data_IF_851015382436
#
_entry.id   IF_851015382436
#
_cell.length_a   1.000
_cell.length_b   1.000
_cell.length_c   1.000
_cell.angle_alpha   90.00
_cell.angle_beta   90.00
_cell.angle_gamma   90.00
#
_symmetry.space_group_name_H-M   'P 1'
#
loop_
_entity.id
_entity.type
_entity.pdbx_description
1 polymer ?
2 water ?
#
# COMPACT_ATOMS: atom_id res chain seq x y z
N UNK A 1 19.34 -6.20 -12.69
CA UNK A 1 18.49 -4.98 -12.47
C UNK A 1 17.40 -5.20 -11.42
N UNK A 2 16.14 -4.86 -11.76
CA UNK A 2 15.00 -5.02 -10.82
C UNK A 2 14.83 -6.46 -10.25
N UNK A 3 14.39 -6.57 -8.98
CA UNK A 3 13.96 -7.86 -8.39
C UNK A 3 12.52 -8.18 -8.80
N UNK A 4 12.38 -8.65 -10.05
CA UNK A 4 11.12 -9.12 -10.63
C UNK A 4 10.64 -10.40 -10.00
N UNK A 5 11.55 -11.30 -9.71
CA UNK A 5 11.16 -12.49 -9.01
C UNK A 5 10.56 -12.19 -7.62
N UNK A 6 11.21 -11.34 -6.84
CA UNK A 6 10.66 -10.91 -5.56
C UNK A 6 9.28 -10.24 -5.72
N UNK A 7 9.13 -9.29 -6.64
CA UNK A 7 7.87 -8.59 -6.75
C UNK A 7 6.77 -9.56 -7.11
N UNK A 8 7.15 -10.58 -7.87
CA UNK A 8 6.20 -11.57 -8.37
C UNK A 8 5.72 -12.45 -7.21
N UNK A 9 6.64 -12.94 -6.38
CA UNK A 9 6.27 -13.65 -5.17
C UNK A 9 5.34 -12.82 -4.22
N UNK A 10 5.61 -11.54 -4.01
CA UNK A 10 4.73 -10.73 -3.20
C UNK A 10 3.34 -10.67 -3.82
N UNK A 11 3.26 -10.49 -5.14
CA UNK A 11 1.95 -10.35 -5.81
C UNK A 11 1.13 -11.60 -5.71
N UNK A 12 1.76 -12.76 -5.88
CA UNK A 12 1.00 -14.01 -5.86
C UNK A 12 0.47 -14.38 -4.50
N UNK A 13 1.32 -14.43 -3.49
CA UNK A 13 0.85 -14.79 -2.16
C UNK A 13 0.23 -13.67 -1.35
N UNK A 14 0.47 -12.41 -1.71
CA UNK A 14 0.07 -11.34 -0.78
C UNK A 14 -0.75 -10.16 -1.30
N UNK A 15 -1.36 -10.26 -2.46
CA UNK A 15 -2.22 -9.16 -2.91
C UNK A 15 -3.58 -9.70 -3.30
N UNK A 16 -4.55 -8.79 -3.26
CA UNK A 16 -5.90 -9.11 -3.62
C UNK A 16 -6.40 -7.85 -4.26
N UNK A 17 -7.52 -7.95 -5.00
CA UNK A 17 -8.17 -6.79 -5.60
C UNK A 17 -9.21 -6.34 -4.61
N UNK A 18 -9.21 -5.06 -4.23
CA UNK A 18 -10.18 -4.57 -3.24
C UNK A 18 -11.05 -3.53 -3.90
N UNK A 19 -12.32 -3.48 -3.54
CA UNK A 19 -13.20 -2.56 -4.21
C UNK A 19 -14.12 -1.88 -3.22
N UNK A 20 -14.20 -0.56 -3.31
CA UNK A 20 -14.91 0.23 -2.32
C UNK A 20 -15.80 1.12 -3.14
N UNK A 21 -16.60 1.96 -2.50
CA UNK A 21 -17.33 2.95 -3.29
C UNK A 21 -16.42 3.77 -4.21
N UNK A 22 -15.11 3.77 -3.97
CA UNK A 22 -14.21 4.67 -4.72
C UNK A 22 -13.61 4.01 -5.92
N UNK A 23 -13.84 2.71 -6.06
CA UNK A 23 -13.24 1.98 -7.17
C UNK A 23 -12.41 0.81 -6.71
N UNK A 24 -11.60 0.28 -7.61
CA UNK A 24 -10.68 -0.82 -7.34
C UNK A 24 -9.26 -0.33 -7.02
N UNK A 25 -8.56 -1.07 -6.16
CA UNK A 25 -7.22 -0.79 -5.66
C UNK A 25 -6.52 -2.13 -5.52
N UNK A 26 -5.24 -2.16 -5.82
CA UNK A 26 -4.38 -3.26 -5.41
C UNK A 26 -4.31 -3.18 -3.87
N UNK A 27 -4.50 -4.32 -3.21
CA UNK A 27 -4.50 -4.37 -1.73
C UNK A 27 -3.46 -5.35 -1.28
N UNK A 28 -2.57 -4.88 -0.40
CA UNK A 28 -1.47 -5.72 0.06
C UNK A 28 -1.79 -6.35 1.42
N UNK A 29 -1.86 -7.67 1.49
CA UNK A 29 -2.05 -8.36 2.75
C UNK A 29 -0.70 -8.49 3.42
N UNK A 30 -0.66 -8.26 4.73
CA UNK A 30 0.59 -8.12 5.44
C UNK A 30 0.86 -9.28 6.42
N UNK A 31 -0.13 -9.62 7.23
CA UNK A 31 0.01 -10.77 8.12
C UNK A 31 -1.42 -11.09 8.59
N UNK A 32 -1.67 -12.35 8.97
CA UNK A 32 -2.95 -12.78 9.52
C UNK A 32 -4.08 -12.33 8.60
N UNK A 33 -4.97 -11.48 9.08
CA UNK A 33 -5.96 -10.93 8.16
C UNK A 33 -5.84 -9.43 8.11
N UNK A 34 -4.61 -8.94 8.26
CA UNK A 34 -4.34 -7.50 8.19
C UNK A 34 -3.79 -7.15 6.80
N UNK A 35 -4.34 -6.09 6.24
CA UNK A 35 -3.90 -5.58 4.94
C UNK A 35 -3.83 -4.05 4.93
N UNK A 36 -3.31 -3.50 3.83
CA UNK A 36 -3.27 -2.04 3.63
C UNK A 36 -3.88 -1.64 2.33
N UNK A 37 -4.41 -0.43 2.33
CA UNK A 37 -4.98 0.15 1.14
C UNK A 37 -4.84 1.68 1.29
N UNK A 38 -4.76 2.44 0.19
CA UNK A 38 -4.65 3.88 0.32
C UNK A 38 -5.85 4.50 1.00
N UNK A 39 -5.61 5.46 1.88
CA UNK A 39 -6.71 6.11 2.60
C UNK A 39 -7.79 6.64 1.62
N UNK A 40 -7.40 7.02 0.40
CA UNK A 40 -8.38 7.61 -0.52
C UNK A 40 -9.46 6.61 -0.99
N UNK A 41 -9.26 5.32 -0.69
CA UNK A 41 -10.25 4.27 -0.99
C UNK A 41 -11.51 4.44 -0.13
N UNK A 42 -11.39 5.14 1.00
CA UNK A 42 -12.55 5.41 1.84
C UNK A 42 -13.21 4.12 2.36
N UNK A 43 -12.44 3.29 3.06
CA UNK A 43 -12.94 2.03 3.58
C UNK A 43 -14.06 2.23 4.60
N UNK A 44 -15.14 1.44 4.42
CA UNK A 44 -16.30 1.51 5.26
C UNK A 44 -16.36 0.26 6.09
N UNK A 45 -17.52 -0.38 6.17
CA UNK A 45 -17.66 -1.49 7.07
C UNK A 45 -17.77 -2.80 6.33
N UNK A 46 -17.93 -2.73 5.02
CA UNK A 46 -17.79 -3.91 4.21
C UNK A 46 -16.95 -3.52 2.99
N UNK A 47 -16.27 -4.49 2.36
CA UNK A 47 -15.40 -4.21 1.21
C UNK A 47 -15.46 -5.45 0.31
N UNK A 48 -15.24 -5.30 -0.99
CA UNK A 48 -15.09 -6.48 -1.82
C UNK A 48 -13.65 -6.82 -1.98
N UNK A 49 -13.35 -8.08 -1.77
CA UNK A 49 -12.04 -8.65 -1.89
C UNK A 49 -12.14 -9.80 -2.89
N UNK A 50 -11.49 -9.66 -4.05
CA UNK A 50 -11.64 -10.59 -5.18
C UNK A 50 -13.11 -10.82 -5.50
N UNK A 51 -13.84 -9.72 -5.48
CA UNK A 51 -15.28 -9.71 -5.75
C UNK A 51 -16.15 -10.45 -4.70
N UNK A 52 -15.58 -10.86 -3.58
CA UNK A 52 -16.37 -11.40 -2.46
C UNK A 52 -16.57 -10.29 -1.42
N UNK A 53 -17.82 -10.02 -1.05
CA UNK A 53 -18.15 -9.03 -0.02
C UNK A 53 -17.66 -9.45 1.38
N UNK A 54 -16.90 -8.58 2.03
CA UNK A 54 -16.15 -8.98 3.22
C UNK A 54 -16.34 -7.95 4.32
N UNK A 55 -16.56 -8.45 5.52
CA UNK A 55 -16.74 -7.54 6.66
C UNK A 55 -15.37 -6.94 7.00
N UNK A 56 -15.31 -5.62 7.12
CA UNK A 56 -14.14 -4.90 7.67
C UNK A 56 -14.19 -4.79 9.21
N UNK A 57 -13.38 -5.57 9.90
CA UNK A 57 -13.48 -5.62 11.37
C UNK A 57 -12.83 -4.43 11.98
N UNK A 58 -11.87 -3.87 11.26
CA UNK A 58 -11.12 -2.69 11.73
C UNK A 58 -10.43 -1.96 10.60
N UNK A 59 -10.48 -0.64 10.63
CA UNK A 59 -9.79 0.20 9.63
C UNK A 59 -9.11 1.36 10.35
N UNK A 60 -7.80 1.57 10.15
CA UNK A 60 -7.10 2.64 10.81
C UNK A 60 -6.42 3.47 9.73
N UNK A 61 -6.94 4.66 9.50
CA UNK A 61 -6.37 5.63 8.59
C UNK A 61 -5.15 6.33 9.26
N UNK A 62 -3.92 5.96 8.86
CA UNK A 62 -2.75 6.45 9.60
C UNK A 62 -2.44 7.92 9.38
N UNK A 63 -2.15 8.57 10.48
CA UNK A 63 -1.72 9.95 10.51
C UNK A 63 -0.49 9.99 11.41
N UNK A 64 0.40 10.96 11.20
CA UNK A 64 1.55 11.12 12.10
C UNK A 64 1.28 12.11 13.27
N UNK A 65 2.30 12.32 14.12
CA UNK A 65 2.15 13.12 15.30
C UNK A 65 1.98 14.59 15.01
N UNK A 66 2.15 15.02 13.76
CA UNK A 66 1.71 16.37 13.39
C UNK A 66 0.21 16.40 12.98
N UNK A 67 -0.49 15.28 13.22
CA UNK A 67 -1.86 15.06 12.76
C UNK A 67 -2.00 15.25 11.22
N UNK A 68 -1.05 14.73 10.48
CA UNK A 68 -1.10 14.85 9.05
C UNK A 68 -1.29 13.45 8.52
N UNK A 69 -2.16 13.36 7.53
CA UNK A 69 -2.37 12.19 6.68
C UNK A 69 -1.08 11.50 6.20
N UNK A 70 -1.03 10.18 6.37
CA UNK A 70 0.05 9.34 5.83
C UNK A 70 -0.45 8.51 4.66
N UNK A 71 -1.77 8.52 4.44
CA UNK A 71 -2.41 7.89 3.26
C UNK A 71 -2.38 6.38 3.23
N UNK A 72 -2.10 5.76 4.37
CA UNK A 72 -2.24 4.32 4.52
C UNK A 72 -3.41 4.02 5.43
N UNK A 73 -4.25 3.08 5.04
CA UNK A 73 -5.27 2.57 5.93
C UNK A 73 -5.00 1.10 6.19
N UNK A 74 -4.92 0.73 7.46
CA UNK A 74 -4.68 -0.67 7.83
C UNK A 74 -6.05 -1.27 8.10
N UNK A 75 -6.34 -2.38 7.44
CA UNK A 75 -7.67 -2.98 7.61
C UNK A 75 -7.51 -4.38 8.15
N UNK A 76 -8.45 -4.77 9.00
CA UNK A 76 -8.56 -6.16 9.42
C UNK A 76 -9.82 -6.74 8.81
N UNK A 77 -9.71 -7.88 8.14
CA UNK A 77 -10.83 -8.43 7.36
C UNK A 77 -11.36 -9.71 7.98
N UNK A 78 -12.65 -9.97 7.79
CA UNK A 78 -13.27 -11.21 8.23
C UNK A 78 -13.21 -12.19 7.05
N UNK A 79 -12.12 -12.94 6.97
CA UNK A 79 -12.03 -13.95 5.96
C UNK A 79 -11.23 -15.11 6.44
N UNK A 80 -11.32 -16.22 5.71
CA UNK A 80 -10.86 -17.49 6.23
C UNK A 80 -9.36 -17.66 6.13
N UNK A 81 -8.75 -17.40 4.97
CA UNK A 81 -7.27 -17.57 4.91
C UNK A 81 -6.47 -16.44 5.57
N UNK A 82 -5.33 -16.82 6.14
CA UNK A 82 -4.35 -15.85 6.62
C UNK A 82 -3.48 -15.49 5.42
N UNK A 83 -2.96 -14.28 5.44
CA UNK A 83 -1.87 -13.90 4.56
C UNK A 83 -0.58 -14.47 5.09
N UNK A 84 0.26 -14.95 4.16
CA UNK A 84 1.66 -15.19 4.51
C UNK A 84 2.24 -13.94 5.25
N UNK A 85 2.94 -14.14 6.35
CA UNK A 85 3.48 -13.01 7.11
C UNK A 85 4.69 -12.40 6.41
N UNK A 86 4.54 -11.18 5.87
CA UNK A 86 5.63 -10.52 5.18
C UNK A 86 6.21 -9.31 5.94
N UNK A 87 5.94 -9.21 7.24
CA UNK A 87 6.51 -8.16 8.04
C UNK A 87 8.06 -8.11 8.00
N UNK A 88 8.71 -9.25 7.92
CA UNK A 88 10.16 -9.21 7.93
C UNK A 88 10.73 -8.54 6.67
N UNK A 89 9.91 -8.36 5.62
CA UNK A 89 10.36 -7.70 4.41
C UNK A 89 10.08 -6.23 4.44
N UNK A 90 9.55 -5.73 5.56
CA UNK A 90 9.26 -4.30 5.67
C UNK A 90 10.48 -3.55 6.20
N UNK A 91 10.75 -2.37 5.64
CA UNK A 91 11.90 -1.60 6.08
C UNK A 91 11.71 -1.09 7.49
N UNK A 92 12.77 -1.14 8.26
CA UNK A 92 12.81 -0.53 9.56
C UNK A 92 12.64 1.00 9.54
N UNK A 93 13.28 1.68 8.58
CA UNK A 93 13.39 3.15 8.61
C UNK A 93 13.08 3.76 7.30
N UNK A 94 12.78 5.07 7.25
CA UNK A 94 12.82 5.82 5.97
C UNK A 94 14.13 5.60 5.14
N UNK A 95 14.08 5.60 3.82
CA UNK A 95 15.29 5.34 3.10
C UNK A 95 15.09 5.67 1.63
N UNK A 96 16.15 5.61 0.82
CA UNK A 96 16.04 5.79 -0.62
C UNK A 96 16.41 4.45 -1.17
N UNK A 97 16.01 4.16 -2.40
CA UNK A 97 16.15 2.82 -2.92
C UNK A 97 16.47 2.89 -4.40
N UNK A 98 17.10 1.83 -4.84
CA UNK A 98 17.54 1.70 -6.21
C UNK A 98 16.59 0.73 -6.84
N UNK A 99 16.18 1.08 -8.06
CA UNK A 99 15.77 0.06 -9.02
C UNK A 99 14.48 -0.62 -8.57
N UNK A 100 13.48 0.15 -8.18
CA UNK A 100 12.25 -0.45 -7.64
C UNK A 100 11.32 -0.99 -8.75
N UNK A 101 10.47 -1.96 -8.38
CA UNK A 101 9.31 -2.37 -9.19
C UNK A 101 7.97 -1.92 -8.54
N UNK A 102 7.05 -1.45 -9.37
CA UNK A 102 5.70 -1.16 -8.99
C UNK A 102 4.88 -2.27 -9.62
N UNK A 103 4.14 -3.06 -8.83
CA UNK A 103 3.33 -4.17 -9.34
C UNK A 103 1.87 -3.92 -9.04
N UNK A 104 1.01 -4.21 -10.00
CA UNK A 104 -0.41 -3.92 -9.94
C UNK A 104 -1.19 -5.20 -10.15
N UNK A 105 -2.31 -5.32 -9.41
CA UNK A 105 -3.26 -6.47 -9.40
C UNK A 105 -4.69 -5.92 -9.29
N UNK A 106 -5.35 -5.70 -10.42
CA UNK A 106 -6.75 -5.24 -10.45
C UNK A 106 -7.51 -6.14 -11.41
N UNK A 107 -8.83 -6.00 -11.51
CA UNK A 107 -9.59 -6.72 -12.55
C UNK A 107 -9.14 -6.32 -13.96
N UNK A 108 -8.90 -5.03 -14.16
CA UNK A 108 -8.27 -4.51 -15.38
C UNK A 108 -6.83 -5.11 -15.64
N UNK A 109 -5.88 -4.87 -14.73
CA UNK A 109 -4.53 -5.44 -14.86
C UNK A 109 -4.29 -6.51 -13.79
N UNK A 110 -4.58 -7.80 -14.08
CA UNK A 110 -4.48 -8.76 -12.94
C UNK A 110 -3.03 -9.06 -12.44
N UNK A 111 -2.03 -8.79 -13.30
CA UNK A 111 -0.61 -8.91 -12.94
C UNK A 111 0.32 -8.17 -13.88
N UNK A 112 0.81 -7.04 -13.42
CA UNK A 112 1.61 -6.17 -14.24
C UNK A 112 2.77 -5.57 -13.44
N UNK A 113 3.96 -5.51 -14.05
CA UNK A 113 5.17 -5.10 -13.36
C UNK A 113 5.83 -3.96 -14.10
N UNK A 114 6.15 -2.90 -13.37
CA UNK A 114 6.72 -1.69 -13.94
C UNK A 114 7.95 -1.27 -13.13
N UNK A 115 9.14 -1.37 -13.73
CA UNK A 115 10.31 -0.78 -13.08
C UNK A 115 10.18 0.74 -13.09
N UNK A 116 10.54 1.38 -11.98
CA UNK A 116 10.30 2.80 -11.83
C UNK A 116 11.62 3.50 -11.47
N UNK A 117 12.70 2.74 -11.47
CA UNK A 117 14.02 3.30 -11.19
C UNK A 117 14.22 3.73 -9.74
N UNK A 118 14.86 4.87 -9.54
CA UNK A 118 15.26 5.22 -8.22
C UNK A 118 14.05 5.75 -7.50
N UNK A 119 14.01 5.46 -6.20
CA UNK A 119 12.92 5.89 -5.33
C UNK A 119 13.51 6.80 -4.25
N UNK A 120 13.04 8.04 -4.19
CA UNK A 120 13.58 8.96 -3.20
C UNK A 120 12.56 9.26 -2.12
N UNK A 121 13.07 9.40 -0.90
CA UNK A 121 12.36 9.90 0.25
C UNK A 121 12.04 11.37 0.01
N UNK A 122 10.78 11.65 -0.28
CA UNK A 122 10.37 12.94 -0.80
C UNK A 122 9.78 13.80 0.31
N UNK A 123 9.07 13.18 1.26
CA UNK A 123 8.54 13.91 2.42
C UNK A 123 7.15 14.44 2.19
N UNK A 124 7.00 15.75 2.35
CA UNK A 124 5.70 16.37 2.17
C UNK A 124 5.21 16.29 0.73
N UNK A 125 3.93 15.95 0.58
CA UNK A 125 3.23 16.02 -0.70
C UNK A 125 1.78 16.50 -0.47
N UNK A 126 1.32 17.40 -1.33
CA UNK A 126 -0.08 17.84 -1.37
C UNK A 126 -0.81 16.89 -2.31
N UNK A 127 -1.63 16.02 -1.75
CA UNK A 127 -2.15 14.91 -2.50
C UNK A 127 -3.64 15.16 -2.72
N UNK A 128 -3.99 15.49 -3.97
CA UNK A 128 -5.28 16.09 -4.32
C UNK A 128 -5.86 16.99 -3.23
N UNK A 129 -5.08 17.96 -2.74
CA UNK A 129 -5.56 18.86 -1.68
C UNK A 129 -5.49 18.41 -0.23
N UNK A 130 -5.07 17.17 0.03
CA UNK A 130 -4.79 16.72 1.41
C UNK A 130 -3.29 16.75 1.63
N UNK A 131 -2.82 17.59 2.55
CA UNK A 131 -1.37 17.52 2.90
C UNK A 131 -1.05 16.11 3.41
N UNK A 132 0.12 15.60 3.06
CA UNK A 132 0.50 14.22 3.37
C UNK A 132 2.00 14.13 3.59
N UNK A 133 2.42 13.24 4.51
CA UNK A 133 3.83 13.08 4.90
C UNK A 133 4.32 11.72 4.51
N UNK A 134 5.63 11.52 4.61
CA UNK A 134 6.27 10.24 4.42
C UNK A 134 6.11 9.63 3.04
N UNK A 135 6.11 10.49 2.03
CA UNK A 135 6.00 10.06 0.63
C UNK A 135 7.31 9.65 -0.05
N UNK A 136 7.25 8.57 -0.81
CA UNK A 136 8.30 8.14 -1.70
C UNK A 136 7.98 8.56 -3.14
N UNK A 137 9.01 9.00 -3.87
CA UNK A 137 8.80 9.48 -5.23
C UNK A 137 9.68 8.73 -6.22
N UNK A 138 9.09 8.43 -7.37
CA UNK A 138 9.81 7.81 -8.48
C UNK A 138 9.47 8.57 -9.74
N UNK A 139 10.49 8.68 -10.60
CA UNK A 139 10.41 9.48 -11.83
C UNK A 139 9.97 8.57 -12.95
N UNK A 140 8.67 8.31 -12.94
CA UNK A 140 7.99 7.51 -13.94
C UNK A 140 6.57 8.09 -14.14
N UNK A 141 6.07 8.12 -15.40
CA UNK A 141 4.72 8.66 -15.49
C UNK A 141 3.77 7.85 -14.59
N UNK A 142 2.62 8.43 -14.22
CA UNK A 142 1.57 7.68 -13.53
C UNK A 142 0.29 7.65 -14.35
N UNK A 143 -0.34 6.48 -14.34
CA UNK A 143 -1.62 6.29 -15.03
C UNK A 143 -2.68 5.90 -13.99
N UNK A 144 -3.94 6.13 -14.33
CA UNK A 144 -5.01 5.75 -13.40
C UNK A 144 -5.06 4.21 -13.21
N UNK A 145 -5.56 3.79 -12.05
CA UNK A 145 -5.78 2.37 -11.80
C UNK A 145 -4.62 1.68 -11.12
N UNK A 146 -3.57 2.44 -10.83
CA UNK A 146 -2.40 1.88 -10.16
C UNK A 146 -2.40 2.04 -8.62
N UNK A 147 -3.43 2.70 -8.08
CA UNK A 147 -3.46 2.99 -6.63
C UNK A 147 -3.46 1.72 -5.79
N UNK A 148 -2.57 1.72 -4.80
CA UNK A 148 -2.27 0.55 -4.04
C UNK A 148 -1.22 -0.37 -4.64
N UNK A 149 -0.77 -0.09 -5.87
CA UNK A 149 0.27 -0.88 -6.50
C UNK A 149 1.37 -0.98 -5.47
N UNK A 150 2.05 -2.12 -5.42
CA UNK A 150 2.97 -2.40 -4.35
C UNK A 150 4.33 -2.07 -4.90
N UNK A 151 5.15 -1.34 -4.13
CA UNK A 151 6.46 -0.95 -4.60
C UNK A 151 7.48 -1.77 -3.87
N UNK A 152 8.29 -2.52 -4.61
CA UNK A 152 9.32 -3.37 -4.02
C UNK A 152 10.72 -3.13 -4.59
N UNK A 153 11.73 -3.56 -3.82
CA UNK A 153 13.09 -3.90 -4.30
C UNK A 153 13.37 -5.33 -3.81
N UNK A 154 14.36 -6.04 -4.34
CA UNK A 154 14.60 -7.39 -3.81
C UNK A 154 14.69 -7.41 -2.28
N UNK A 155 13.82 -8.23 -1.71
CA UNK A 155 13.79 -8.45 -0.28
C UNK A 155 13.17 -7.35 0.53
N UNK A 156 12.59 -6.33 -0.10
CA UNK A 156 11.95 -5.24 0.66
C UNK A 156 10.64 -4.74 0.04
N UNK A 157 9.60 -4.66 0.88
CA UNK A 157 8.34 -4.07 0.43
C UNK A 157 8.29 -2.66 1.00
N UNK A 158 8.29 -1.64 0.16
CA UNK A 158 8.72 -0.37 0.69
C UNK A 158 7.57 0.61 0.73
N UNK A 159 6.50 0.35 -0.02
CA UNK A 159 5.32 1.16 0.10
C UNK A 159 4.27 0.81 -0.91
N UNK A 160 3.23 1.64 -0.99
CA UNK A 160 2.12 1.38 -1.91
C UNK A 160 1.80 2.68 -2.64
N UNK A 161 1.51 2.56 -3.95
CA UNK A 161 1.23 3.72 -4.81
C UNK A 161 -0.01 4.52 -4.42
N UNK A 162 0.09 5.84 -4.38
CA UNK A 162 -1.05 6.64 -3.91
C UNK A 162 -1.43 7.80 -4.83
N UNK A 163 -0.62 8.06 -5.86
CA UNK A 163 -0.88 9.18 -6.76
C UNK A 163 0.27 9.47 -7.70
N UNK A 164 0.11 10.55 -8.45
CA UNK A 164 1.10 11.01 -9.44
C UNK A 164 0.58 12.21 -10.24
N UNK A 165 1.51 12.88 -10.92
CA UNK A 165 1.23 13.92 -11.92
C UNK A 165 1.67 13.27 -13.21
N UNK A 166 1.79 13.99 -14.31
CA UNK A 166 2.09 13.23 -15.54
C UNK A 166 3.52 12.68 -15.66
N UNK A 167 4.36 13.01 -14.68
CA UNK A 167 5.81 12.79 -14.77
C UNK A 167 6.37 11.96 -13.60
N UNK A 168 5.80 12.12 -12.41
CA UNK A 168 6.27 11.38 -11.24
C UNK A 168 5.18 10.50 -10.64
N UNK A 169 5.58 9.46 -9.92
CA UNK A 169 4.65 8.69 -9.07
C UNK A 169 4.96 8.78 -7.58
N UNK A 170 3.93 8.64 -6.75
CA UNK A 170 4.12 8.72 -5.31
C UNK A 170 3.61 7.51 -4.58
N UNK A 171 4.42 6.97 -3.68
CA UNK A 171 3.99 5.86 -2.84
C UNK A 171 4.03 6.27 -1.38
N UNK A 172 3.12 5.72 -0.56
CA UNK A 172 3.10 5.95 0.90
C UNK A 172 4.00 4.92 1.53
N UNK A 173 4.91 5.35 2.40
CA UNK A 173 5.86 4.43 3.00
C UNK A 173 5.23 3.34 3.82
N UNK A 174 5.83 2.14 3.76
CA UNK A 174 5.54 1.15 4.74
C UNK A 174 6.72 0.97 5.67
N UNK A 175 6.46 1.02 6.97
CA UNK A 175 7.48 0.75 7.95
C UNK A 175 7.07 -0.43 8.83
N UNK A 176 8.07 -1.23 9.20
CA UNK A 176 7.87 -2.42 10.03
C UNK A 176 7.02 -2.12 11.30
N UNK A 177 7.21 -0.95 11.88
CA UNK A 177 6.60 -0.67 13.17
C UNK A 177 5.10 -0.34 13.07
N UNK A 178 4.60 -0.18 11.84
CA UNK A 178 3.16 0.01 11.66
C UNK A 178 2.36 -1.23 12.05
N UNK A 179 3.04 -2.38 12.15
CA UNK A 179 2.40 -3.68 12.23
C UNK A 179 2.88 -4.56 13.37
N UNK A 180 3.50 -3.97 14.39
CA UNK A 180 3.89 -4.77 15.56
C UNK A 180 2.71 -4.83 16.57
N UNK A 181 2.41 -6.04 17.07
CA UNK A 181 1.40 -6.31 18.16
C UNK A 181 1.74 -5.52 19.45
N UNK A 182 0.76 -4.92 20.11
CA UNK A 182 1.11 -3.73 20.94
C UNK A 182 0.28 -3.39 22.26
N UNK A 183 -0.19 -2.12 22.36
CA UNK A 183 -0.80 -1.50 23.59
C UNK A 183 -2.37 -1.40 23.61
N UNK A 184 -2.95 -1.27 24.81
CA UNK A 184 -4.43 -1.23 25.04
C UNK A 184 -5.03 0.20 25.06
N UNK A 185 -5.55 0.64 23.92
CA UNK A 185 -5.80 2.05 23.60
C UNK A 185 -7.15 2.20 22.85
N UNK A 186 -8.06 3.06 23.32
CA UNK A 186 -9.32 3.34 22.58
C UNK A 186 -9.05 4.09 21.28
N UNK A 187 -9.20 3.42 20.14
CA UNK A 187 -8.84 4.04 18.86
C UNK A 187 -9.93 4.72 18.00
N UNK A 188 -11.22 4.66 18.38
CA UNK A 188 -12.31 5.16 17.49
C UNK A 188 -13.30 6.20 18.03
N UNK A 189 -13.10 6.84 19.06
#
# INVERSE_FOLDING_TARGET
>A
GPGFDFAQAIMKKNTVVARTEKGEFTMLGVHDRVAVIPTHASVGETIYINDVETKVLDACALRDLTDTNLEITIVKLDRNQKFRDIRHFLPRYEDDYNDAVLSVHTSKFPNMYIPVGQVTNYGFLNLGGTPTHRILMYNFPTRAGQCGGVVTTTGKVIGIHVGGNGAQGFAAMLLHSYFTDTQKHHHHHH
#
